data_IF_779971011120
#
_entry.id   IF_779971011120
#
_cell.length_a   1.000
_cell.length_b   1.000
_cell.length_c   1.000
_cell.angle_alpha   90.00
_cell.angle_beta   90.00
_cell.angle_gamma   90.00
#
_symmetry.space_group_name_H-M   'P 1'
#
loop_
_entity.id
_entity.type
_entity.pdbx_description
1 polymer ?
#
# COMPACT_ATOMS: atom_id res chain seq x y z
N UNK A 1 6.50 -9.53 -2.85
CA UNK A 1 6.30 -8.38 -1.64
C UNK A 1 8.18 -8.06 -1.09
N UNK A 2 8.47 -7.09 -1.20
CA UNK A 2 9.59 -6.47 -0.44
C UNK A 2 9.20 -6.56 0.87
N UNK A 3 9.91 -7.23 2.55
CA UNK A 3 9.78 -7.00 3.27
C UNK A 3 9.30 -5.76 3.89
N UNK A 4 10.08 -4.82 3.16
CA UNK A 4 10.16 -3.51 3.45
C UNK A 4 8.39 -2.61 3.26
N UNK A 5 8.28 -2.83 1.82
CA UNK A 5 7.19 -2.35 1.74
C UNK A 5 6.26 -2.63 2.02
N UNK A 6 6.49 -3.87 2.52
CA UNK A 6 4.63 -4.84 3.36
C UNK A 6 4.87 -3.91 4.73
N UNK A 7 5.87 -4.18 5.45
CA UNK A 7 6.24 -3.26 6.85
C UNK A 7 5.44 -1.99 6.56
N UNK A 8 6.24 -1.25 5.91
CA UNK A 8 5.43 0.26 5.65
C UNK A 8 4.60 0.37 5.13
N UNK A 9 3.56 -0.18 4.65
CA UNK A 9 1.74 -0.04 4.25
C UNK A 9 1.42 -0.71 5.13
N UNK A 10 1.70 -2.04 6.07
CA UNK A 10 1.11 -1.97 7.21
C UNK A 10 0.78 -1.04 7.94
N UNK A 11 2.03 -0.60 8.19
CA UNK A 11 1.78 0.30 9.32
C UNK A 11 1.11 1.69 9.03
N UNK A 12 1.28 2.13 8.07
CA UNK A 12 0.54 3.08 7.62
C UNK A 12 -1.07 2.85 7.71
N UNK A 13 -1.44 1.28 7.46
CA UNK A 13 -2.57 1.07 7.59
C UNK A 13 -2.91 1.30 8.93
N UNK A 14 -2.27 0.83 10.20
CA UNK A 14 -2.61 0.51 11.44
C UNK A 14 -2.69 2.21 12.41
N UNK A 15 -1.74 2.82 11.26
CA UNK A 15 -2.12 4.48 12.30
C UNK A 15 -2.85 4.48 11.62
N UNK A 16 -3.79 4.48 10.05
CA UNK A 16 -4.87 4.95 9.54
C UNK A 16 -6.10 4.38 10.51
N UNK A 17 -6.02 3.30 11.05
CA UNK A 17 -7.30 2.75 11.46
C UNK A 17 -7.32 3.07 12.85
N UNK A 18 -5.93 3.38 13.70
CA UNK A 18 -5.97 4.30 15.26
C UNK A 18 -6.46 4.94 14.95
N UNK A 19 -6.09 6.18 14.40
CA UNK A 19 -6.37 7.81 13.76
C UNK A 19 -7.96 7.45 14.21
N UNK A 20 -8.55 6.80 13.09
CA UNK A 20 -10.23 6.75 12.45
C UNK A 20 -10.86 6.09 13.99
N UNK A 21 -10.25 5.34 15.03
CA UNK A 21 -10.81 4.52 15.42
C UNK A 21 -10.94 5.81 17.02
N UNK A 22 -10.16 6.99 17.14
CA UNK A 22 -10.21 7.96 18.01
C UNK A 22 -11.29 8.80 17.74
N UNK A 23 -11.82 9.22 16.04
CA UNK A 23 -12.44 9.99 15.61
C UNK A 23 -14.18 9.31 15.13
N UNK A 24 -13.94 7.88 15.35
CA UNK A 24 -14.98 7.37 15.45
C UNK A 24 -15.85 7.18 17.53
N UNK A 25 -14.76 7.24 18.10
CA UNK A 25 -14.97 6.61 19.33
C UNK A 25 -16.24 8.43 19.84
N UNK A 26 -15.02 9.25 19.75
CA UNK A 26 -15.97 10.47 19.96
C UNK A 26 -16.96 11.03 19.08
N UNK A 27 -17.07 9.82 17.89
CA UNK A 27 -18.44 10.38 17.09
C UNK A 27 -19.60 9.84 17.74
N UNK A 28 -19.36 8.38 18.36
CA UNK A 28 -20.01 7.37 18.99
C UNK A 28 -20.62 8.44 20.54
N UNK A 29 -19.29 9.07 21.03
CA UNK A 29 -19.98 9.76 22.69
C UNK A 29 -20.75 10.88 22.11
N UNK A 30 -20.42 11.63 20.97
CA UNK A 30 -21.33 12.49 20.53
C UNK A 30 -22.88 11.95 20.29
N UNK A 31 -22.87 10.67 19.39
CA UNK A 31 -23.89 10.51 19.10
C UNK A 31 -24.93 9.77 20.70
N UNK A 32 -24.33 9.45 21.39
CA UNK A 32 -25.11 8.85 22.68
C UNK A 32 -25.73 10.17 24.02
N UNK A 33 -24.85 11.18 23.20
CA UNK A 33 -25.22 12.18 24.50
C UNK A 33 -26.14 13.64 23.54
N UNK A 34 -25.86 13.92 22.18
CA UNK A 34 -26.17 14.86 21.43
C UNK A 34 -27.71 14.26 20.70
N UNK A 35 -27.57 13.07 20.23
CA UNK A 35 -28.87 12.79 19.61
C UNK A 35 -30.01 12.68 19.99
N UNK A 36 -31.47 13.01 19.51
CA UNK A 36 -31.25 13.52 18.26
C UNK A 36 -31.09 15.27 18.28
N UNK A 37 -30.95 15.98 19.10
CA UNK A 37 -31.17 17.25 19.41
C UNK A 37 -30.33 18.59 18.94
N UNK A 38 -28.45 17.63 19.39
CA UNK A 38 -28.01 19.32 19.11
C UNK A 38 -26.89 18.10 17.81
N UNK A 39 -26.18 19.08 16.47
CA UNK A 39 -25.52 18.63 15.32
C UNK A 39 -25.72 17.14 14.52
N UNK A 40 -27.00 17.03 14.74
CA UNK A 40 -27.40 15.38 14.03
C UNK A 40 -26.33 15.24 12.88
N UNK A 41 -26.72 15.95 12.03
CA UNK A 41 -25.71 15.78 10.68
C UNK A 41 -24.15 15.65 10.55
N UNK A 42 -23.42 16.48 11.52
CA UNK A 42 -22.15 15.98 11.77
C UNK A 42 -21.77 14.77 12.56
N UNK A 43 -22.47 14.68 13.22
CA UNK A 43 -22.15 13.69 14.51
C UNK A 43 -22.28 12.33 13.19
N UNK A 44 -23.45 11.90 12.75
CA UNK A 44 -23.73 11.05 11.67
C UNK A 44 -22.31 10.81 10.30
N UNK A 45 -22.20 11.98 9.65
CA UNK A 45 -21.50 12.20 8.95
C UNK A 45 -19.68 11.70 9.17
N UNK A 46 -19.70 11.93 10.51
CA UNK A 46 -18.24 11.39 10.95
C UNK A 46 -18.39 9.99 11.80
N UNK A 47 -19.32 9.50 12.11
CA UNK A 47 -19.42 7.63 12.36
C UNK A 47 -19.42 6.83 11.09
N UNK A 48 -20.18 7.91 10.16
CA UNK A 48 -20.40 7.26 8.67
C UNK A 48 -18.85 7.28 7.91
N UNK A 49 -18.13 7.99 8.08
CA UNK A 49 -16.64 8.88 7.14
C UNK A 49 -15.30 8.16 7.98
N UNK A 50 -15.20 7.49 9.42
CA UNK A 50 -14.77 6.91 9.93
C UNK A 50 -14.61 5.10 10.38
N UNK A 51 -15.92 4.56 9.86
CA UNK A 51 -16.74 3.50 10.24
C UNK A 51 -15.86 2.93 8.63
N UNK A 52 -16.40 3.98 7.38
CA UNK A 52 -16.13 3.56 6.27
C UNK A 52 -14.80 3.36 5.85
N UNK A 53 -13.40 4.49 6.22
CA UNK A 53 -12.29 4.35 6.29
C UNK A 53 -11.55 2.81 6.92
N UNK A 54 -12.10 2.82 8.08
CA UNK A 54 -11.87 1.33 8.22
C UNK A 54 -12.29 0.16 7.83
N UNK A 55 -13.75 -0.21 7.51
CA UNK A 55 -13.99 -1.02 6.60
C UNK A 55 -12.96 -1.21 5.15
N UNK A 56 -13.15 -0.12 4.33
CA UNK A 56 -12.08 0.09 3.24
C UNK A 56 -10.74 -0.54 3.69
N UNK A 57 -10.11 0.04 4.47
CA UNK A 57 -8.93 -0.35 4.97
C UNK A 57 -8.70 -1.97 5.43
N UNK A 58 -9.41 -2.36 5.45
CA UNK A 58 -9.81 -4.19 6.01
C UNK A 58 -9.54 -4.51 4.93
N UNK A 59 -10.49 -4.37 3.77
CA UNK A 59 -10.92 -5.08 2.57
C UNK A 59 -9.58 -4.86 1.53
N UNK A 60 -8.83 -3.75 1.57
CA UNK A 60 -7.95 -3.45 0.81
C UNK A 60 -6.70 -4.51 1.05
N UNK A 61 -6.48 -4.59 2.48
CA UNK A 61 -5.50 -5.21 2.89
C UNK A 61 -5.52 -6.94 1.88
N UNK A 62 -6.33 -7.33 1.82
CA UNK A 62 -6.38 -8.75 0.83
C UNK A 62 -6.51 -8.65 -0.63
N UNK A 63 -7.06 -7.44 -1.15
CA UNK A 63 -7.63 -7.61 -2.39
C UNK A 63 -6.76 -6.55 -3.06
N UNK A 64 -5.97 -5.86 -2.61
CA UNK A 64 -5.53 -4.31 -3.09
C UNK A 64 -4.79 -4.64 -4.86
N UNK A 65 -5.44 -3.64 -5.61
CA UNK A 65 -4.45 -3.10 -7.04
C UNK A 65 -4.54 -1.92 -6.93
N UNK A 66 -3.34 -1.47 -7.35
CA UNK A 66 -2.65 0.38 -7.22
C UNK A 66 -3.69 0.81 -7.93
N UNK A 67 -4.42 0.76 -8.89
CA UNK A 67 -5.54 1.66 -9.13
C UNK A 67 -7.12 1.72 -8.28
N UNK A 68 -6.97 0.40 -7.28
CA UNK A 68 -8.26 0.53 -6.46
C UNK A 68 -7.73 1.28 -5.35
N UNK A 69 -6.58 1.05 -5.14
CA UNK A 69 -5.84 2.06 -3.84
C UNK A 69 -5.51 3.56 -4.06
N UNK A 70 -5.65 3.91 -5.48
CA UNK A 70 -5.91 5.13 -5.64
C UNK A 70 -6.86 5.49 -5.32
N UNK A 71 -8.15 5.40 -6.30
CA UNK A 71 -9.56 5.42 -5.66
C UNK A 71 -9.39 5.96 -4.77
N UNK A 72 -9.50 4.81 -3.64
CA UNK A 72 -9.83 4.44 -2.32
C UNK A 72 -9.55 5.63 -1.79
N UNK A 73 -7.90 6.20 -1.78
CA UNK A 73 -7.32 7.07 -1.23
C UNK A 73 -7.63 8.45 -1.74
N UNK A 74 -7.96 8.92 -2.63
CA UNK A 74 -8.58 9.71 -3.06
C UNK A 74 -10.47 10.37 -2.68
N UNK A 75 -10.92 8.85 -2.58
CA UNK A 75 -12.62 9.02 -2.19
C UNK A 75 -12.29 9.40 -0.63
N UNK A 76 -11.08 8.88 0.21
CA UNK A 76 -11.19 8.62 1.73
C UNK A 76 -10.70 9.94 2.07
N UNK A 77 -9.63 10.64 1.14
CA UNK A 77 -9.40 11.84 1.29
C UNK A 77 -10.02 13.23 1.33
N UNK A 78 -10.90 12.93 0.09
CA UNK A 78 -12.19 14.07 0.09
C UNK A 78 -13.23 13.98 0.87
N UNK A 79 -13.54 12.81 1.76
CA UNK A 79 -14.36 12.78 2.95
C UNK A 79 -13.58 13.29 3.94
N UNK A 80 -12.58 12.89 4.57
CA UNK A 80 -11.84 13.30 5.39
C UNK A 80 -11.39 14.86 5.67
N UNK A 81 -11.16 14.99 4.27
CA UNK A 81 -11.13 17.17 3.83
C UNK A 81 -12.63 17.41 4.63
N UNK A 82 -13.34 17.36 3.66
CA UNK A 82 -14.78 17.28 4.15
C UNK A 82 -14.87 17.28 5.55
N UNK A 83 -14.32 16.67 6.09
CA UNK A 83 -14.83 16.47 7.45
C UNK A 83 -14.19 17.60 8.74
N UNK A 84 -13.06 17.54 7.73
CA UNK A 84 -12.31 18.54 8.61
C UNK A 84 -12.57 20.30 7.95
N UNK A 85 -13.07 20.31 7.17
CA UNK A 85 -13.44 21.42 6.98
C UNK A 85 -14.53 21.90 7.56
N UNK A 86 -15.43 21.35 7.45
CA UNK A 86 -16.50 21.12 8.47
C UNK A 86 -16.58 21.44 10.30
N UNK A 87 -15.81 20.93 10.55
CA UNK A 87 -15.38 20.81 12.57
C UNK A 87 -15.05 22.55 12.52
N UNK A 88 -15.92 23.08 12.60
CA UNK A 88 -15.39 24.65 13.30
C UNK A 88 -15.62 24.82 14.43
N UNK A 89 -14.77 25.53 15.01
CA UNK A 89 -14.62 25.92 16.15
C UNK A 89 -15.52 27.14 17.08
N UNK A 90 -16.51 27.08 16.15
CA UNK A 90 -17.62 28.11 16.38
C UNK A 90 -19.12 27.53 16.08
N UNK A 91 -19.55 27.87 17.31
CA UNK A 91 -21.09 27.76 17.70
C UNK A 91 -22.21 28.92 17.51
N UNK A 92 -22.37 28.87 16.46
CA UNK A 92 -23.34 30.02 16.24
C UNK A 92 -22.54 31.06 16.02
N UNK A 93 -22.85 32.43 16.93
CA UNK A 93 -21.61 33.36 17.06
C UNK A 93 -20.42 33.50 17.72
N UNK A 94 -20.92 32.65 18.31
CA UNK A 94 -19.54 32.42 19.82
C UNK A 94 -18.72 31.75 19.41
N UNK A 95 -17.19 32.10 19.42
CA UNK A 95 -16.09 30.82 19.37
C UNK A 95 -16.31 30.16 20.51
N UNK A 96 -15.48 28.81 20.38
CA UNK A 96 -15.22 28.23 21.53
C UNK A 96 -14.46 28.66 22.70
N UNK A 97 -13.73 29.32 22.99
CA UNK A 97 -12.85 30.05 23.78
C UNK A 97 -13.43 31.06 24.26
N UNK A 98 -14.97 31.55 24.39
CA UNK A 98 -15.43 32.25 24.25
C UNK A 98 -16.11 31.85 25.75
N UNK A 99 -16.60 30.09 25.18
CA UNK A 99 -18.11 29.65 26.25
C UNK A 99 -17.70 28.96 27.50
N UNK A 100 -16.64 29.53 28.52
CA UNK A 100 -16.04 28.80 29.12
C UNK A 100 -17.74 29.08 30.56
N UNK A 101 -17.54 27.69 31.14
CA UNK A 101 -18.86 27.69 31.93
C UNK A 101 -20.04 27.33 31.37
N UNK A 102 -20.48 27.80 30.27
CA UNK A 102 -21.81 27.36 29.69
C UNK A 102 -22.17 25.92 29.58
N UNK A 103 -23.29 25.63 29.76
CA UNK A 103 -23.59 24.24 29.73
C UNK A 103 -24.46 23.78 28.72
N UNK A 104 -24.98 22.91 28.29
CA UNK A 104 -25.52 22.63 26.60
C UNK A 104 -26.83 21.28 27.38
N UNK A 105 -27.95 21.23 27.16
CA UNK A 105 -29.09 20.31 27.27
C UNK A 105 -28.15 18.91 26.55
N UNK A 106 -27.97 17.82 27.25
CA UNK A 106 -27.99 16.57 26.20
C UNK A 106 -29.09 15.97 26.96
N UNK A 107 -28.98 14.41 26.71
CA UNK A 107 -29.95 13.55 26.68
C UNK A 107 -29.95 12.96 28.29
N UNK A 108 -28.88 13.00 29.28
CA UNK A 108 -28.90 13.01 30.16
C UNK A 108 -28.67 13.82 31.57
N UNK A 109 -28.53 15.44 31.36
CA UNK A 109 -28.99 16.22 31.80
C UNK A 109 -28.12 17.36 31.47
N UNK A 110 -26.88 18.05 31.92
CA UNK A 110 -26.12 19.87 31.08
C UNK A 110 -25.07 18.59 31.33
N UNK A 111 -24.59 19.42 29.75
CA UNK A 111 -22.97 18.75 29.71
C UNK A 111 -22.26 19.98 29.52
N UNK A 112 -21.05 20.26 29.72
CA UNK A 112 -19.89 21.52 29.66
C UNK A 112 -20.29 21.90 28.27
N UNK A 113 -20.17 22.93 27.42
CA UNK A 113 -19.89 23.05 26.18
C UNK A 113 -18.63 22.82 25.98
N UNK A 114 -17.76 23.60 26.91
CA UNK A 114 -16.36 23.79 26.39
C UNK A 114 -15.71 22.04 26.27
N UNK A 115 -16.01 21.48 27.45
CA UNK A 115 -15.58 19.96 26.80
C UNK A 115 -15.75 19.69 25.34
N UNK A 116 -17.22 19.82 24.69
CA UNK A 116 -17.30 19.51 23.47
C UNK A 116 -16.93 20.66 22.45
N UNK A 117 -16.30 21.13 22.59
CA UNK A 117 -15.40 22.27 21.75
C UNK A 117 -13.98 21.52 22.04
N UNK A 118 -13.63 21.27 23.13
CA UNK A 118 -12.38 20.92 23.07
C UNK A 118 -11.96 19.20 22.17
N UNK A 119 -13.61 18.26 22.19
CA UNK A 119 -13.58 17.04 21.42
C UNK A 119 -13.96 17.73 19.76
N UNK A 120 -14.08 18.73 19.38
CA UNK A 120 -14.81 19.17 17.95
C UNK A 120 -13.29 19.34 17.83
N UNK A 121 -12.26 20.02 18.35
CA UNK A 121 -10.68 20.72 17.94
C UNK A 121 -9.76 19.54 17.68
N UNK A 122 -10.31 18.31 18.72
CA UNK A 122 -9.44 16.97 18.33
C UNK A 122 -10.11 16.16 16.98
N UNK A 123 -11.10 16.62 17.25
CA UNK A 123 -11.78 15.78 15.47
C UNK A 123 -11.23 16.19 14.57
N UNK A 124 -11.41 17.96 14.43
CA UNK A 124 -10.68 18.66 13.04
C UNK A 124 -8.73 18.28 13.48
N UNK A 125 -8.31 18.19 13.88
CA UNK A 125 -7.11 17.91 14.10
C UNK A 125 -6.14 16.20 13.48
N UNK A 126 -7.26 15.60 14.49
CA UNK A 126 -7.23 14.41 13.60
C UNK A 126 -7.64 14.11 11.64
N UNK A 127 -8.49 14.71 11.48
CA UNK A 127 -9.55 14.48 9.72
C UNK A 127 -8.58 15.27 9.71
N UNK A 128 -7.54 16.22 9.68
CA UNK A 128 -6.56 17.52 8.68
C UNK A 128 -5.42 16.32 8.79
N UNK A 129 -5.11 15.43 9.66
CA UNK A 129 -3.85 14.73 9.69
C UNK A 129 -4.00 13.20 8.77
N UNK A 130 -5.56 12.93 8.97
CA UNK A 130 -5.66 12.28 8.12
C UNK A 130 -6.15 12.01 6.68
N UNK A 131 -6.31 13.55 6.22
CA UNK A 131 -6.07 13.61 4.94
C UNK A 131 -4.91 14.31 4.48
N UNK A 132 -3.91 14.43 5.26
CA UNK A 132 -2.50 14.45 4.81
C UNK A 132 -1.94 13.48 4.66
N UNK A 133 -2.19 12.30 5.24
CA UNK A 133 -1.39 11.13 5.78
C UNK A 133 -2.19 10.32 4.04
N UNK A 134 -3.39 10.63 3.98
CA UNK A 134 -3.48 9.90 2.34
C UNK A 134 -3.67 11.02 0.81
N UNK A 135 -3.53 12.27 1.11
CA UNK A 135 -2.50 12.68 0.07
C UNK A 135 -1.07 12.25 0.18
N UNK A 136 -0.10 12.14 0.76
CA UNK A 136 1.28 11.92 0.37
C UNK A 136 0.83 10.32 0.39
N UNK A 137 0.62 9.69 0.67
CA UNK A 137 0.50 8.30 0.74
C UNK A 137 -0.34 7.85 -1.25
N UNK A 138 -0.83 8.78 -1.39
CA UNK A 138 -1.34 9.05 -2.81
C UNK A 138 -0.59 9.22 -3.82
N UNK A 139 0.48 10.20 -4.03
CA UNK A 139 1.69 11.19 -3.93
C UNK A 139 2.91 9.75 -4.05
N UNK A 140 2.78 9.38 -3.19
CA UNK A 140 4.02 8.17 -3.16
C UNK A 140 3.37 6.73 -4.30
N UNK A 141 2.53 6.46 -4.25
CA UNK A 141 1.62 5.60 -4.80
C UNK A 141 1.96 6.22 -6.04
N UNK A 142 1.42 7.04 -6.87
CA UNK A 142 1.76 7.23 -8.43
C UNK A 142 3.56 7.27 -8.86
N UNK A 143 4.14 8.09 -7.73
CA UNK A 143 5.42 8.06 -7.74
C UNK A 143 6.16 6.50 -8.10
N UNK A 144 5.45 5.28 -7.14
CA UNK A 144 5.89 4.50 -7.51
C UNK A 144 5.12 3.58 -8.74
N UNK A 145 4.35 3.67 -8.97
CA UNK A 145 4.10 3.26 -10.17
C UNK A 145 4.38 4.31 -11.69
N UNK A 146 4.69 5.62 -11.41
CA UNK A 146 5.55 6.02 -12.16
C UNK A 146 7.12 5.87 -12.92
N UNK A 147 7.53 5.23 -11.72
CA UNK A 147 8.49 4.84 -12.20
C UNK A 147 8.92 2.79 -12.50
N UNK A 148 8.01 2.36 -11.81
CA UNK A 148 7.64 0.89 -12.70
C UNK A 148 7.21 0.85 -13.90
N UNK A 149 6.22 1.84 -14.48
CA UNK A 149 6.22 1.97 -16.10
C UNK A 149 7.37 2.12 -16.59
N UNK A 150 8.00 3.08 -16.02
CA UNK A 150 9.60 3.46 -17.02
C UNK A 150 10.44 2.26 -17.18
N UNK A 151 10.13 1.38 -15.97
CA UNK A 151 10.89 -0.28 -16.16
C UNK A 151 10.18 -1.13 -17.27
N UNK A 152 9.15 -0.57 -17.71
CA UNK A 152 8.47 -1.57 -19.07
C UNK A 152 7.16 -2.38 -18.85
N UNK A 153 6.58 -1.76 -17.21
CA UNK A 153 5.63 -2.66 -16.85
C UNK A 153 4.57 -1.72 -17.60
N UNK A 154 4.08 -1.72 -18.61
CA UNK A 154 2.29 -1.07 -18.82
C UNK A 154 1.10 -1.72 -18.26
N UNK A 155 1.24 -2.76 -17.66
CA UNK A 155 -0.35 -3.44 -17.02
C UNK A 155 0.12 -3.32 -15.44
N UNK A 156 0.67 -2.45 -14.67
CA UNK A 156 1.18 -2.15 -13.06
C UNK A 156 -0.40 -1.94 -12.58
N UNK A 157 -1.41 -1.28 -13.00
CA UNK A 157 -2.28 -0.67 -12.30
C UNK A 157 -3.38 -2.01 -11.97
N UNK A 158 -2.91 -3.11 -13.12
CA UNK A 158 -3.96 -4.00 -12.85
C UNK A 158 -3.71 -5.14 -11.79
N UNK A 159 -2.65 -4.93 -11.53
CA UNK A 159 -1.35 -5.85 -11.29
C UNK A 159 -1.41 -6.32 -9.71
N UNK A 160 -1.60 -7.15 -8.33
CA UNK A 160 -1.83 -7.10 -7.49
C UNK A 160 -0.74 -6.68 -6.70
N UNK A 161 -1.00 -6.13 -5.95
CA UNK A 161 0.27 -5.11 -5.18
C UNK A 161 0.95 -6.08 -4.80
N UNK A 162 0.97 -7.07 -3.64
CA UNK A 162 1.91 -8.26 -3.45
C UNK A 162 3.30 -8.76 -4.35
N UNK A 163 2.75 -8.90 -5.72
CA UNK A 163 3.57 -9.26 -6.52
C UNK A 163 4.26 -8.05 -6.90
N UNK A 164 4.35 -6.62 -6.87
CA UNK A 164 5.11 -5.79 -7.42
C UNK A 164 6.24 -5.49 -6.84
N UNK A 165 7.28 -5.75 -8.16
CA UNK A 165 9.03 -4.82 -7.54
C UNK A 165 8.75 -3.36 -7.27
N UNK A 166 8.64 -3.11 -5.46
CA UNK A 166 8.36 -1.30 -5.41
C UNK A 166 9.70 -0.98 -5.48
N UNK A 167 10.97 -1.39 -4.98
CA UNK A 167 12.52 -0.62 -5.04
C UNK A 167 13.67 -1.31 -5.71
N UNK A 168 13.25 -0.95 -6.81
CA UNK A 168 14.35 -1.33 -7.82
C UNK A 168 14.82 -3.20 -8.04
N UNK A 169 13.94 -3.98 -7.34
CA UNK A 169 14.89 -5.68 -7.48
C UNK A 169 14.33 -5.53 -8.86
N UNK A 170 15.08 -5.91 -9.60
CA UNK A 170 15.02 -7.05 -10.96
C UNK A 170 13.86 -7.88 -10.90
N UNK A 171 12.88 -7.60 -12.31
CA UNK A 171 12.09 -8.02 -12.81
C UNK A 171 12.04 -9.74 -12.67
N UNK A 172 11.61 -10.56 -11.31
CA UNK A 172 11.57 -11.87 -11.73
C UNK A 172 12.69 -12.20 -10.21
N UNK A 173 12.82 -11.26 -9.35
CA UNK A 173 13.31 -12.34 -8.28
C UNK A 173 12.47 -12.42 -6.97
N UNK A 174 10.93 -12.63 -7.28
CA UNK A 174 10.16 -13.01 -6.73
C UNK A 174 8.50 -13.86 -6.41
N UNK A 175 8.25 -13.58 -8.03
CA UNK A 175 7.13 -13.82 -8.32
C UNK A 175 7.58 -14.03 -9.75
N UNK A 176 7.56 -15.25 -10.58
CA UNK A 176 7.17 -15.73 -11.91
C UNK A 176 5.80 -16.96 -11.80
N UNK A 177 4.91 -16.83 -10.74
CA UNK A 177 3.80 -17.71 -11.10
C UNK A 177 2.38 -17.52 -11.65
N UNK A 178 2.47 -16.20 -12.88
CA UNK A 178 1.25 -15.26 -13.09
C UNK A 178 1.43 -15.58 -14.78
N UNK A 179 0.95 -16.64 -15.61
CA UNK A 179 0.58 -16.64 -16.86
C UNK A 179 1.50 -15.65 -17.91
N UNK A 180 2.75 -16.72 -18.14
CA UNK A 180 3.43 -16.41 -20.14
C UNK A 180 3.49 -18.23 -20.52
N UNK A 181 3.35 -18.70 -21.42
CA UNK A 181 3.24 -20.21 -21.84
C UNK A 181 4.83 -19.84 -22.71
N UNK A 182 6.13 -19.32 -21.65
CA UNK A 182 7.00 -19.25 -22.61
C UNK A 182 8.08 -18.21 -22.27
N UNK A 183 8.45 -18.81 -20.91
CA UNK A 183 9.52 -18.36 -19.90
C UNK A 183 10.22 -19.59 -19.16
N UNK A 184 11.86 -19.40 -19.48
CA UNK A 184 12.85 -20.00 -19.58
C UNK A 184 13.10 -20.35 -17.43
N UNK A 185 12.09 -21.71 -17.41
CA UNK A 185 12.47 -21.90 -16.17
C UNK A 185 14.45 -22.18 -15.87
N UNK A 186 15.01 -21.11 -15.10
CA UNK A 186 16.26 -21.34 -14.76
C UNK A 186 16.37 -22.22 -13.42
N UNK A 187 16.37 -23.39 -13.22
CA UNK A 187 16.77 -23.81 -12.39
C UNK A 187 17.23 -23.84 -10.97
N UNK A 188 16.58 -23.44 -9.80
CA UNK A 188 17.60 -22.96 -8.51
C UNK A 188 18.91 -24.10 -8.41
N UNK A 189 19.96 -23.86 -8.19
CA UNK A 189 20.70 -24.42 -7.29
C UNK A 189 20.50 -25.38 -6.21
N UNK A 190 20.12 -26.21 -6.21
CA UNK A 190 19.72 -27.29 -5.32
C UNK A 190 20.50 -28.14 -4.91
N UNK A 191 21.37 -28.33 -3.84
CA UNK A 191 21.75 -29.38 -3.27
C UNK A 191 21.99 -30.74 -3.78
N UNK A 192 23.17 -31.46 -3.61
CA UNK A 192 23.39 -32.39 -4.15
C UNK A 192 22.04 -33.66 -3.96
N UNK A 193 22.40 -34.79 -4.96
CA UNK A 193 22.24 -35.97 -4.70
C UNK A 193 22.64 -36.97 -6.57
N UNK A 194 22.96 -37.38 -6.35
CA UNK A 194 22.64 -38.75 -6.92
C UNK A 194 22.35 -38.60 -8.73
N UNK A 195 23.66 -39.42 -9.07
CA UNK A 195 23.34 -39.61 -10.77
C UNK A 195 22.62 -40.91 -11.73
N UNK A 196 22.62 -40.76 -13.13
CA UNK A 196 22.26 -41.55 -13.98
C UNK A 196 22.09 -41.07 -15.15
N UNK A 197 22.26 -41.69 -16.39
CA UNK A 197 23.24 -41.47 -17.69
C UNK A 197 22.68 -41.38 -18.84
N UNK A 198 23.81 -40.51 -19.70
CA UNK A 198 24.09 -40.12 -20.77
C UNK A 198 22.72 -40.66 -21.52
N UNK A 199 22.37 -39.65 -22.48
CA UNK A 199 21.58 -39.53 -23.77
C UNK A 199 22.35 -38.47 -24.71
N UNK A 200 23.09 -38.73 -25.52
CA UNK A 200 23.59 -37.79 -26.72
C UNK A 200 22.71 -37.29 -28.36
N UNK A 201 21.97 -36.09 -27.75
CA UNK A 201 21.91 -35.95 -29.39
C UNK A 201 20.99 -34.66 -28.48
N UNK A 202 21.50 -33.32 -29.23
CA UNK A 202 20.67 -31.84 -28.87
C UNK A 202 21.21 -30.89 -28.44
N UNK A 203 21.97 -30.09 -28.69
CA UNK A 203 22.35 -29.10 -27.94
C UNK A 203 22.64 -28.16 -26.82
N UNK A 204 23.20 -29.16 -25.68
CA UNK A 204 23.29 -28.03 -24.33
C UNK A 204 24.50 -28.24 -24.56
N UNK A 205 24.38 -27.30 -23.54
CA UNK A 205 25.96 -26.52 -23.28
C UNK A 205 26.76 -27.80 -22.26
N UNK A 206 28.05 -27.60 -23.08
CA UNK A 206 28.54 -28.34 -22.45
C UNK A 206 29.31 -27.96 -21.00
N UNK A 207 28.81 -28.84 -20.11
CA UNK A 207 28.92 -28.97 -18.77
C UNK A 207 30.48 -29.14 -18.67
N UNK A 208 31.04 -27.83 -18.04
CA UNK A 208 32.35 -27.69 -17.36
C UNK A 208 33.11 -28.84 -16.61
N UNK A 209 34.06 -28.72 -17.73
CA UNK A 209 34.80 -29.97 -16.62
C UNK A 209 36.02 -29.57 -16.13
N UNK A 210 36.35 -29.61 -14.83
CA UNK A 210 37.74 -29.21 -14.10
C UNK A 210 38.48 -29.32 -15.01
N UNK A 211 39.35 -27.99 -14.63
CA UNK A 211 40.67 -28.14 -15.97
C UNK A 211 40.72 -27.27 -16.87
N UNK A 212 39.53 -27.54 -17.45
CA UNK A 212 39.43 -26.62 -18.77
C UNK A 212 38.98 -25.20 -18.84
N UNK A 213 39.34 -24.50 -19.76
CA UNK A 213 39.04 -23.01 -19.93
C UNK A 213 37.94 -23.24 -20.94
N UNK A 214 36.73 -22.33 -21.26
CA UNK A 214 35.57 -22.41 -22.09
C UNK A 214 35.77 -21.15 -23.18
N UNK A 215 36.36 -21.29 -24.66
CA UNK A 215 36.19 -20.13 -25.45
C UNK A 215 34.79 -20.14 -26.11
N UNK A 216 33.90 -19.01 -26.31
CA UNK A 216 32.88 -18.55 -26.63
C UNK A 216 33.20 -17.87 -27.96
N UNK A 217 32.84 -18.27 -29.19
CA UNK A 217 33.08 -18.06 -30.54
C UNK A 217 31.82 -17.30 -30.84
N UNK A 218 31.30 -15.67 -31.31
CA UNK A 218 30.31 -15.42 -32.01
C UNK A 218 30.60 -16.02 -32.70
N UNK A 219 28.96 -16.71 -33.57
CA UNK A 219 28.26 -16.82 -34.89
C UNK A 219 28.52 -15.62 -35.53
N UNK A 220 29.03 -16.40 -36.94
CA UNK A 220 29.34 -14.97 -38.62
C UNK A 220 27.58 -15.58 -38.91
N UNK A 221 27.08 -14.21 -39.13
CA UNK A 221 26.18 -13.93 -39.66
C UNK A 221 24.98 -14.55 -38.98
N UNK A 222 24.85 -14.39 -37.59
CA UNK A 222 24.13 -14.62 -36.88
C UNK A 222 23.55 -16.33 -36.04
N UNK A 223 24.57 -17.03 -37.01
CA UNK A 223 24.57 -18.18 -36.17
C UNK A 223 24.57 -18.82 -34.96
N UNK A 224 24.30 -20.01 -34.23
CA UNK A 224 24.55 -19.67 -32.37
C UNK A 224 26.28 -19.80 -32.61
N UNK A 225 26.38 -19.21 -31.04
CA UNK A 225 27.77 -18.84 -30.82
C UNK A 225 28.14 -20.68 -30.57
N UNK A 226 29.41 -20.66 -31.15
CA UNK A 226 30.22 -22.06 -30.83
C UNK A 226 31.27 -22.22 -29.73
N UNK A 227 30.54 -23.14 -29.09
CA UNK A 227 31.53 -23.58 -27.50
C UNK A 227 32.97 -24.43 -27.38
N UNK A 228 33.71 -23.97 -27.31
CA UNK A 228 35.01 -24.90 -27.28
C UNK A 228 35.60 -24.75 -25.88
N UNK A 229 35.70 -26.39 -25.21
CA UNK A 229 36.17 -26.44 -24.05
C UNK A 229 37.68 -26.92 -24.18
N UNK A 230 38.78 -26.05 -23.90
CA UNK A 230 39.96 -26.35 -24.05
C UNK A 230 40.94 -26.33 -22.64
N UNK A 231 41.69 -27.58 -22.79
CA UNK A 231 42.61 -27.78 -21.72
C UNK A 231 43.42 -26.59 -20.66
N UNK A 232 43.69 -26.28 -19.79
CA UNK A 232 44.03 -24.79 -19.48
C UNK A 232 45.75 -25.31 -19.50
N UNK A 233 46.09 -26.72 -19.81
CA UNK A 233 47.66 -26.68 -20.05
C UNK A 233 48.05 -26.18 -21.66
N UNK A 234 46.76 -26.07 -22.15
CA UNK A 234 47.55 -25.10 -23.79
C UNK A 234 46.76 -23.78 -24.06
N UNK A 235 46.50 -23.04 -22.87
CA UNK A 235 46.08 -21.98 -23.17
C UNK A 235 47.41 -21.26 -23.17
#
# INVERSE_FOLDING_TARGET
MTVRFGNNRLGFYVAVIILSGVVLGLGANFANEFLPHLRQNFTIFSIVVSSFTILTFLLTLQWATPYSEAVVLFVLGTLWLAMGAWSTDVIGPMQCDAVAGQKTPSKNGETSLQAFCYEMKVIQAFSWTLFILFVIAFYVLHQLVNQAMRFGRHKIWSEPIRELPWFEEAPGYYNTNTYGPNMMQYPPPSAGGYGYPYHPAMGGMPVPNPGHSIIIQPGMNGAPPTVTQVPISTV
#
